data_IF_426400988516
#
_entry.id   IF_426400988516
#
_cell.length_a   1.000
_cell.length_b   1.000
_cell.length_c   1.000
_cell.angle_alpha   90.00
_cell.angle_beta   90.00
_cell.angle_gamma   90.00
#
_symmetry.space_group_name_H-M   'P 1'
#
loop_
_entity.id
_entity.type
_entity.pdbx_description
1 polymer ?
#
# COMPACT_ATOMS: atom_id res chain seq x y z
N UNK A 1 -13.98 -25.69 -6.40
CA UNK A 1 -13.83 -26.14 -8.36
C UNK A 1 -11.76 -25.60 -8.34
N UNK A 2 -11.32 -26.37 -8.79
CA UNK A 2 -9.95 -25.25 -9.14
C UNK A 2 -10.56 -24.70 -10.37
N UNK A 3 -9.90 -23.36 -10.37
CA UNK A 3 -9.71 -22.34 -11.56
C UNK A 3 -8.46 -22.48 -12.57
N UNK A 4 -7.62 -23.57 -12.37
CA UNK A 4 -6.62 -23.54 -12.80
C UNK A 4 -6.78 -23.54 -14.41
N UNK A 5 -8.09 -24.67 -15.17
CA UNK A 5 -7.82 -24.51 -16.73
C UNK A 5 -8.42 -22.76 -17.25
N UNK A 6 -8.73 -21.80 -16.02
CA UNK A 6 -8.98 -20.64 -16.11
C UNK A 6 -8.00 -19.66 -15.95
N UNK A 7 -7.02 -19.96 -15.28
CA UNK A 7 -5.49 -19.33 -14.89
C UNK A 7 -4.64 -19.52 -16.43
N UNK A 8 -4.76 -21.01 -16.88
CA UNK A 8 -3.96 -21.44 -18.10
C UNK A 8 -4.41 -20.86 -18.84
N UNK A 9 -6.11 -20.49 -19.46
CA UNK A 9 -6.30 -19.61 -20.63
C UNK A 9 -6.04 -18.32 -20.72
N UNK A 10 -5.77 -18.11 -19.66
CA UNK A 10 -5.71 -16.59 -19.32
C UNK A 10 -3.91 -16.00 -19.99
N UNK A 11 -3.04 -16.48 -19.48
CA UNK A 11 -1.99 -16.77 -19.51
C UNK A 11 -1.35 -17.12 -20.97
N UNK A 12 -1.89 -18.24 -21.30
CA UNK A 12 -1.78 -18.55 -23.33
C UNK A 12 -2.41 -17.33 -23.69
N UNK A 13 -3.41 -16.52 -24.00
CA UNK A 13 -4.28 -15.55 -24.49
C UNK A 13 -2.92 -14.03 -24.06
N UNK A 14 -2.25 -14.21 -22.98
CA UNK A 14 -1.46 -13.35 -22.58
C UNK A 14 -0.20 -12.96 -23.37
N UNK A 15 0.13 -14.31 -23.65
CA UNK A 15 1.07 -14.83 -24.64
C UNK A 15 1.37 -14.50 -26.15
N UNK A 16 0.23 -14.22 -26.62
CA UNK A 16 0.17 -14.32 -27.89
C UNK A 16 0.09 -12.83 -28.16
N UNK A 17 0.31 -11.67 -26.96
CA UNK A 17 0.17 -10.15 -27.42
C UNK A 17 1.27 -9.61 -27.83
N UNK A 18 1.30 -8.96 -28.95
CA UNK A 18 2.56 -8.14 -29.01
C UNK A 18 3.23 -7.25 -28.67
N UNK A 19 4.86 -7.54 -28.47
CA UNK A 19 5.48 -6.77 -27.35
C UNK A 19 4.93 -5.48 -27.33
N UNK A 20 4.39 -4.45 -28.76
CA UNK A 20 4.04 -3.40 -28.42
C UNK A 20 2.92 -3.04 -27.94
N UNK A 21 2.05 -4.17 -27.36
CA UNK A 21 0.73 -4.20 -26.68
C UNK A 21 1.02 -4.20 -25.49
N UNK A 22 2.36 -4.82 -24.53
CA UNK A 22 1.96 -5.32 -23.71
C UNK A 22 2.04 -4.17 -21.90
N UNK A 23 2.51 -3.08 -22.59
CA UNK A 23 2.28 -1.88 -21.67
C UNK A 23 0.79 -1.70 -21.37
N UNK A 24 -0.49 -1.63 -22.41
CA UNK A 24 -1.63 -1.47 -22.07
C UNK A 24 -2.19 -2.90 -21.35
N UNK A 25 -1.83 -4.07 -22.09
CA UNK A 25 -2.19 -5.28 -20.87
C UNK A 25 -1.61 -4.94 -19.61
N UNK A 26 -0.51 -4.45 -19.13
CA UNK A 26 0.03 -4.49 -17.69
C UNK A 26 -0.74 -3.56 -17.10
N UNK A 27 -0.96 -1.91 -17.67
CA UNK A 27 -2.13 -0.80 -17.42
C UNK A 27 -3.41 -1.74 -16.96
N UNK A 28 -3.95 -2.75 -17.79
CA UNK A 28 -5.48 -3.45 -17.84
C UNK A 28 -5.39 -4.27 -16.76
N UNK A 29 -4.23 -5.02 -16.21
CA UNK A 29 -4.14 -6.51 -15.34
C UNK A 29 -3.90 -5.41 -14.19
N UNK A 30 -3.10 -4.40 -13.77
CA UNK A 30 -2.64 -3.68 -12.94
C UNK A 30 -3.67 -3.49 -11.64
N UNK A 31 -5.26 -3.13 -11.63
CA UNK A 31 -6.24 -2.76 -11.15
C UNK A 31 -6.74 -4.04 -10.40
N UNK A 32 -6.58 -5.23 -11.12
CA UNK A 32 -6.60 -6.27 -10.67
C UNK A 32 -5.62 -7.02 -9.09
N UNK A 33 -4.45 -6.47 -9.48
CA UNK A 33 -3.22 -7.08 -9.05
C UNK A 33 -3.62 -6.07 -7.28
N UNK A 34 -3.47 -5.00 -7.79
CA UNK A 34 -4.13 -3.88 -6.78
C UNK A 34 -5.30 -4.61 -5.38
N UNK A 35 -6.51 -4.95 -6.44
CA UNK A 35 -7.55 -5.53 -5.86
C UNK A 35 -6.64 -6.75 -4.53
N UNK A 36 -6.13 -7.34 -4.89
CA UNK A 36 -5.68 -8.32 -3.53
C UNK A 36 -4.08 -7.64 -2.77
N UNK A 37 -3.44 -6.17 -2.84
CA UNK A 37 -2.39 -5.39 -2.31
C UNK A 37 -3.76 -3.87 -1.38
N UNK A 38 -4.86 -4.28 -1.81
CA UNK A 38 -6.06 -3.22 -1.15
C UNK A 38 -6.62 -4.01 -0.29
N UNK A 39 -5.97 -4.67 0.67
CA UNK A 39 -7.18 -4.73 1.87
C UNK A 39 -8.20 -3.44 2.03
N UNK A 40 -9.06 -3.24 1.92
CA UNK A 40 -10.21 -1.95 2.28
C UNK A 40 -9.64 -0.99 2.48
N UNK A 41 -9.80 0.17 2.56
CA UNK A 41 -9.43 1.42 2.95
C UNK A 41 -9.64 1.03 4.45
N UNK A 42 -8.55 1.06 5.22
CA UNK A 42 -9.20 0.88 6.68
C UNK A 42 -10.49 2.33 7.08
N UNK A 43 -11.44 1.46 8.32
CA UNK A 43 -12.12 2.49 8.68
C UNK A 43 -11.91 4.10 8.47
N UNK A 44 -12.47 4.83 8.33
CA UNK A 44 -12.05 6.33 8.87
C UNK A 44 -12.03 6.25 10.55
N UNK A 45 -12.57 6.04 11.23
CA UNK A 45 -12.77 5.21 12.61
C UNK A 45 -11.13 5.34 13.01
N UNK A 46 -10.80 3.54 12.13
CA UNK A 46 -9.59 2.97 12.28
C UNK A 46 -8.52 4.44 12.11
N UNK A 47 -8.51 5.06 11.29
CA UNK A 47 -7.71 6.02 10.30
C UNK A 47 -7.16 7.14 11.23
N UNK A 48 -8.71 7.96 11.80
CA UNK A 48 -8.79 8.46 12.69
C UNK A 48 -8.69 8.03 14.88
N UNK A 49 -8.50 7.02 14.60
CA UNK A 49 -7.87 6.51 15.87
C UNK A 49 -6.55 7.05 16.02
N UNK A 50 -5.49 7.14 15.51
CA UNK A 50 -4.05 7.83 15.81
C UNK A 50 -4.42 9.62 15.53
N UNK A 51 -5.51 10.15 15.53
CA UNK A 51 -5.42 11.44 14.93
C UNK A 51 -5.82 11.88 16.37
N UNK A 52 -4.73 11.85 17.33
CA UNK A 52 -5.32 12.86 18.60
C UNK A 52 -4.14 12.20 19.74
N UNK A 53 -3.20 10.82 19.02
CA UNK A 53 -2.28 10.26 19.91
C UNK A 53 -1.25 11.34 20.33
N UNK A 54 -0.92 11.81 19.54
CA UNK A 54 -0.11 13.15 19.56
C UNK A 54 -0.73 14.48 21.07
N UNK A 55 -1.63 14.30 20.66
CA UNK A 55 -2.44 15.51 22.27
C UNK A 55 -2.98 14.74 23.46
N UNK A 56 -2.84 13.21 23.45
CA UNK A 56 -2.94 12.55 24.33
C UNK A 56 -1.69 12.21 24.86
N UNK A 57 -0.44 12.14 24.22
CA UNK A 57 0.78 12.29 24.72
C UNK A 57 1.49 12.94 25.82
N UNK A 58 1.80 12.69 27.48
CA UNK A 58 2.44 13.29 28.53
C UNK A 58 3.34 14.03 27.12
N UNK A 59 3.29 15.61 27.99
CA UNK A 59 4.60 16.43 27.55
C UNK A 59 5.95 16.26 27.62
N UNK A 60 6.15 15.13 28.59
CA UNK A 60 7.56 14.85 29.19
C UNK A 60 7.85 13.91 27.84
N UNK A 61 7.27 12.56 27.55
CA UNK A 61 7.78 11.78 26.26
C UNK A 61 7.51 12.46 25.35
N UNK A 62 6.56 13.65 24.90
CA UNK A 62 6.45 13.99 23.70
C UNK A 62 8.21 15.25 23.46
N UNK A 63 8.79 15.73 24.95
CA UNK A 63 9.76 16.57 24.95
C UNK A 63 11.27 15.52 24.62
N UNK A 64 10.88 14.18 25.24
CA UNK A 64 11.96 13.09 24.79
C UNK A 64 12.28 12.60 23.56
N UNK A 65 10.87 12.76 22.94
CA UNK A 65 11.13 12.35 21.68
C UNK A 65 11.25 13.52 20.25
N UNK A 66 11.11 14.52 20.76
CA UNK A 66 11.41 16.26 20.31
C UNK A 66 13.01 16.00 20.38
N UNK A 67 13.76 15.95 21.21
CA UNK A 67 15.29 15.79 21.81
C UNK A 67 16.08 14.72 20.84
N UNK A 68 15.08 13.67 20.95
CA UNK A 68 16.03 12.25 20.30
C UNK A 68 15.85 12.71 18.20
N UNK A 69 14.54 13.51 17.90
CA UNK A 69 14.05 13.80 16.67
C UNK A 69 15.36 14.68 16.12
N UNK A 70 15.48 16.07 17.11
CA UNK A 70 16.99 16.82 16.89
C UNK A 70 18.11 16.80 16.91
N UNK A 71 18.73 15.53 17.39
CA UNK A 71 20.22 15.08 17.79
C UNK A 71 20.24 13.96 16.07
N UNK A 72 18.78 13.46 15.85
CA UNK A 72 19.13 12.41 14.57
C UNK A 72 19.49 13.24 13.42
N UNK A 73 18.57 14.24 13.61
CA UNK A 73 18.65 15.43 12.29
C UNK A 73 19.86 16.56 12.54
N UNK A 74 20.63 16.58 13.21
CA UNK A 74 21.74 16.92 13.27
C UNK A 74 21.75 18.26 14.22
N UNK A 75 20.35 19.07 14.15
CA UNK A 75 20.09 20.32 15.05
C UNK A 75 20.92 19.77 16.55
N UNK A 76 21.33 20.65 16.74
CA UNK A 76 22.19 21.01 17.66
C UNK A 76 21.51 22.07 18.80
#
# INVERSE_FOLDING_TARGET
MSNEPLRNRILEEVQKIPETKLEEVINLLHPFSLSLASSEPLPVSTILSFAGVWSDMDESTFRDFEEEIRRRRGYE
#
